data_IF_288300087129
#
_entry.id   IF_288300087129
#
_cell.length_a   1.000
_cell.length_b   1.000
_cell.length_c   1.000
_cell.angle_alpha   90.00
_cell.angle_beta   90.00
_cell.angle_gamma   90.00
#
_symmetry.space_group_name_H-M   'P 1'
#
loop_
_entity.id
_entity.type
_entity.pdbx_description
1 polymer ?
#
# COMPACT_ATOMS: atom_id res chain seq x y z
N UNK A 1 8.76 17.62 -6.19
CA UNK A 1 10.00 17.66 -5.43
C UNK A 1 9.49 16.13 -4.32
N UNK A 2 9.48 14.85 -4.71
CA UNK A 2 9.17 13.84 -4.14
C UNK A 2 9.75 13.24 -3.17
N UNK A 3 9.06 12.85 -2.25
CA UNK A 3 9.97 12.23 -0.75
C UNK A 3 9.11 10.66 -0.67
N UNK A 4 9.65 9.34 -0.85
CA UNK A 4 9.21 8.22 -0.97
C UNK A 4 10.13 7.53 0.56
N UNK A 5 8.63 6.79 1.03
CA UNK A 5 9.76 5.63 1.87
C UNK A 5 10.32 4.73 1.72
N UNK A 6 10.31 3.75 0.13
CA UNK A 6 10.89 2.82 -0.16
C UNK A 6 11.42 3.04 -1.63
N UNK A 7 11.93 1.92 -2.08
CA UNK A 7 12.27 1.34 -3.65
C UNK A 7 10.96 1.41 -4.37
N UNK A 8 9.99 2.08 -4.37
CA UNK A 8 8.25 1.90 -4.96
C UNK A 8 8.33 2.50 -6.07
N UNK A 9 9.16 3.44 -6.64
CA UNK A 9 9.30 3.98 -7.96
C UNK A 9 9.37 2.87 -9.02
N UNK A 10 10.07 1.99 -9.03
CA UNK A 10 10.19 1.22 -9.97
C UNK A 10 9.00 0.37 -10.89
N UNK A 11 8.43 0.01 -9.13
CA UNK A 11 6.43 -0.60 -9.75
C UNK A 11 5.23 0.75 -9.72
N UNK A 12 5.96 2.18 -9.47
CA UNK A 12 5.16 2.96 -9.93
C UNK A 12 5.44 3.22 -11.11
N UNK A 13 6.49 3.43 -11.88
CA UNK A 13 6.64 3.85 -13.48
C UNK A 13 6.22 2.21 -13.97
N UNK A 14 6.14 1.33 -13.39
CA UNK A 14 5.69 0.18 -14.47
C UNK A 14 3.69 0.34 -14.81
N UNK A 15 3.32 0.64 -13.42
CA UNK A 15 2.27 1.12 -13.53
C UNK A 15 1.66 2.49 -14.11
N UNK A 16 2.63 3.65 -14.16
CA UNK A 16 2.50 4.44 -14.95
C UNK A 16 2.79 4.42 -16.90
N UNK A 17 3.43 2.80 -17.30
CA UNK A 17 3.94 2.58 -18.71
C UNK A 17 2.49 1.72 -19.07
N UNK A 18 2.13 1.71 -17.91
CA UNK A 18 0.35 0.87 -18.25
C UNK A 18 -1.10 1.62 -18.65
N UNK A 19 -0.52 2.80 -17.93
CA UNK A 19 -1.69 4.17 -17.85
C UNK A 19 -1.47 4.67 -18.88
N UNK A 20 -0.35 5.29 -19.31
CA UNK A 20 -0.02 6.42 -20.29
C UNK A 20 1.42 5.36 -21.20
N UNK A 21 0.98 4.80 -22.31
CA UNK A 21 1.94 4.05 -23.14
C UNK A 21 2.71 4.80 -23.99
N UNK A 22 1.96 6.18 -24.46
CA UNK A 22 2.50 6.94 -25.26
C UNK A 22 3.10 8.24 -24.56
N UNK A 23 2.99 7.99 -23.58
CA UNK A 23 4.39 8.95 -22.93
C UNK A 23 5.56 8.66 -22.59
N UNK A 24 6.10 9.48 -22.83
CA UNK A 24 7.89 9.08 -23.01
C UNK A 24 8.38 9.52 -21.76
N UNK A 25 8.32 10.35 -21.02
CA UNK A 25 8.32 11.25 -19.55
C UNK A 25 8.24 9.48 -18.70
N UNK A 26 8.88 9.60 -17.47
CA UNK A 26 8.69 8.53 -16.34
C UNK A 26 8.82 9.44 -15.01
N UNK A 27 8.18 8.92 -14.34
CA UNK A 27 8.21 9.21 -12.87
C UNK A 27 9.61 9.64 -12.22
N UNK A 28 10.63 8.33 -13.18
CA UNK A 28 12.06 8.93 -12.31
C UNK A 28 12.74 10.07 -13.14
N UNK A 29 12.20 10.73 -13.89
CA UNK A 29 12.86 11.81 -14.48
C UNK A 29 12.52 13.16 -13.41
N UNK A 30 11.60 12.70 -12.62
CA UNK A 30 11.38 14.11 -11.56
C UNK A 30 12.44 14.01 -10.22
N UNK A 31 12.44 14.75 -9.38
CA UNK A 31 13.40 14.37 -8.28
C UNK A 31 13.03 14.08 -7.25
N UNK A 32 13.51 12.79 -6.82
CA UNK A 32 12.55 11.73 -5.91
C UNK A 32 14.10 11.80 -4.46
N UNK A 33 13.26 11.64 -3.50
CA UNK A 33 14.12 11.39 -2.17
C UNK A 33 13.82 10.23 -1.75
N UNK A 34 14.30 9.31 -1.21
CA UNK A 34 14.28 8.02 -0.73
C UNK A 34 14.42 8.27 0.51
N UNK A 35 13.36 8.32 1.74
CA UNK A 35 13.30 8.71 2.63
C UNK A 35 14.05 7.54 3.74
N UNK A 36 14.16 6.27 3.11
CA UNK A 36 14.40 4.85 3.80
C UNK A 36 13.25 4.69 4.70
N UNK A 37 12.74 4.85 5.52
CA UNK A 37 12.14 4.89 6.96
C UNK A 37 11.36 5.84 6.82
N UNK A 38 9.86 5.50 7.99
CA UNK A 38 8.81 6.69 8.15
C UNK A 38 9.78 7.54 9.02
N UNK A 39 10.92 6.98 9.93
CA UNK A 39 11.11 8.06 10.84
C UNK A 39 11.55 9.07 10.32
N UNK A 40 12.06 9.39 9.08
CA UNK A 40 12.64 10.61 8.40
C UNK A 40 11.49 11.38 7.16
N UNK A 41 10.06 11.45 7.97
CA UNK A 41 9.09 11.93 7.64
C UNK A 41 9.09 13.28 7.75
N UNK A 42 10.12 13.56 9.11
CA UNK A 42 10.38 14.90 9.19
C UNK A 42 11.20 16.17 8.34
N UNK A 43 11.74 15.44 7.72
CA UNK A 43 12.75 15.38 6.53
C UNK A 43 11.97 16.49 5.40
N UNK A 44 10.88 15.54 5.00
CA UNK A 44 9.77 15.75 4.16
C UNK A 44 9.22 17.18 4.60
N UNK A 45 8.39 16.93 5.84
CA UNK A 45 7.63 18.06 6.34
C UNK A 45 9.04 19.34 6.14
N UNK A 46 9.73 19.63 7.04
CA UNK A 46 10.71 20.67 6.48
C UNK A 46 11.23 20.77 5.63
N UNK A 47 11.58 20.18 4.62
CA UNK A 47 11.82 20.67 3.19
C UNK A 47 10.48 21.35 2.44
N UNK A 48 8.86 21.02 2.29
CA UNK A 48 8.14 21.37 2.31
C UNK A 48 7.64 22.68 2.92
N UNK A 49 8.17 23.26 4.09
CA UNK A 49 7.63 24.07 4.90
C UNK A 49 8.99 25.43 4.15
N UNK A 50 10.02 24.67 4.02
CA UNK A 50 11.17 25.74 3.47
C UNK A 50 10.80 26.32 1.78
N UNK A 51 10.43 25.33 1.30
CA UNK A 51 10.13 25.34 -0.16
C UNK A 51 8.95 26.51 -0.12
N UNK A 52 7.48 26.50 0.46
CA UNK A 52 6.06 26.89 0.14
C UNK A 52 6.75 28.20 0.80
N UNK A 53 7.73 28.66 1.43
CA UNK A 53 8.05 29.82 1.89
C UNK A 53 8.77 30.80 0.94
N UNK A 54 10.11 29.84 0.21
CA UNK A 54 10.76 30.39 -0.35
C UNK A 54 10.37 30.84 -1.69
N UNK A 55 9.11 29.97 -2.21
CA UNK A 55 8.81 30.13 -4.16
C UNK A 55 7.43 30.94 -3.14
N UNK A 56 6.88 31.43 -2.44
CA UNK A 56 5.56 32.07 -2.09
C UNK A 56 4.35 31.03 -2.63
N UNK A 57 4.78 29.47 -2.27
CA UNK A 57 3.42 28.19 -2.66
C UNK A 57 3.52 27.92 -4.23
N UNK A 58 4.65 28.56 -4.79
CA UNK A 58 4.62 27.62 -6.34
C UNK A 58 5.62 26.39 -6.37
N UNK A 59 6.08 26.01 -5.33
CA UNK A 59 6.69 24.36 -5.53
C UNK A 59 6.31 23.95 -4.50
N UNK A 60 5.61 22.66 -5.01
CA UNK A 60 4.78 21.52 -4.47
C UNK A 60 5.91 20.77 -4.26
N UNK A 61 5.93 20.02 -2.52
CA UNK A 61 6.44 18.52 -2.28
C UNK A 61 5.38 17.77 -1.99
N UNK A 62 5.61 16.19 -2.53
CA UNK A 62 4.47 15.32 -2.46
C UNK A 62 5.50 14.09 -1.65
N UNK A 63 4.55 13.35 -0.62
CA UNK A 63 5.25 12.73 0.17
C UNK A 63 4.51 11.64 -0.03
N UNK A 64 4.97 10.24 -0.15
CA UNK A 64 4.11 8.73 -0.57
C UNK A 64 4.75 7.80 0.87
N UNK A 65 4.20 7.51 1.73
CA UNK A 65 4.31 7.00 3.02
C UNK A 65 3.75 5.54 2.59
N UNK A 66 3.98 4.49 2.96
CA UNK A 66 3.49 2.88 3.55
C UNK A 66 2.32 3.26 4.62
N UNK A 67 1.10 2.67 4.70
CA UNK A 67 0.62 2.55 6.04
C UNK A 67 1.31 1.74 7.12
N UNK A 68 2.03 0.75 6.68
CA UNK A 68 2.19 -0.04 7.42
C UNK A 68 1.13 -0.97 8.89
N UNK A 69 1.58 -0.82 9.82
CA UNK A 69 0.38 -1.42 11.01
C UNK A 69 -0.01 -0.01 12.06
N UNK A 70 0.03 1.13 11.37
CA UNK A 70 -0.30 2.24 12.33
C UNK A 70 -1.31 2.53 12.35
N UNK A 71 -1.71 2.93 13.36
CA UNK A 71 -3.54 3.42 13.77
C UNK A 71 -4.15 4.48 13.58
N UNK A 72 -5.22 4.75 13.45
CA UNK A 72 -5.96 5.55 12.42
C UNK A 72 -5.80 6.94 12.98
N UNK A 73 -5.19 6.85 14.62
CA UNK A 73 -5.21 7.78 15.21
C UNK A 73 -3.91 8.51 15.09
N UNK A 74 -2.81 7.78 14.81
CA UNK A 74 -1.28 7.81 14.62
C UNK A 74 -1.69 8.83 13.33
N UNK A 75 -2.32 7.90 12.08
CA UNK A 75 -2.05 8.61 11.14
C UNK A 75 -2.67 10.17 10.25
N UNK A 76 -3.82 10.13 11.46
CA UNK A 76 -4.46 11.37 11.79
C UNK A 76 -3.73 12.51 12.07
N UNK A 77 -2.88 12.57 12.64
CA UNK A 77 -1.49 13.49 13.13
C UNK A 77 -0.55 13.36 12.38
N UNK A 78 -0.11 12.40 11.57
CA UNK A 78 0.82 12.60 10.45
C UNK A 78 -0.24 13.84 9.32
N UNK A 79 -1.67 13.60 8.86
CA UNK A 79 -2.00 14.12 8.44
C UNK A 79 -2.03 15.27 8.31
N UNK A 80 -2.41 15.80 9.48
CA UNK A 80 -2.24 16.97 10.34
C UNK A 80 -1.12 17.43 10.19
N UNK A 81 0.17 17.21 10.45
CA UNK A 81 1.15 17.90 10.73
C UNK A 81 1.90 18.55 8.51
N UNK A 82 1.37 17.24 8.09
CA UNK A 82 1.86 17.49 6.46
C UNK A 82 0.33 18.95 5.95
N UNK A 83 -0.31 18.87 6.15
CA UNK A 83 -1.28 20.10 6.07
C UNK A 83 -0.76 21.70 6.83
N UNK A 84 -0.05 21.45 7.89
CA UNK A 84 0.27 22.81 8.76
C UNK A 84 2.02 22.92 8.16
N UNK A 85 2.40 22.06 7.69
CA UNK A 85 3.82 21.99 6.36
C UNK A 85 3.73 22.36 4.80
N UNK A 86 2.10 22.44 4.71
CA UNK A 86 1.97 22.71 3.25
C UNK A 86 2.40 21.31 2.59
N UNK A 87 2.73 20.04 2.86
CA UNK A 87 3.00 18.95 2.28
C UNK A 87 2.26 18.06 1.42
N UNK A 88 1.94 17.71 0.39
CA UNK A 88 0.74 16.76 0.07
C UNK A 88 1.20 15.55 0.38
N UNK A 89 0.64 14.93 0.83
CA UNK A 89 1.32 13.64 1.76
C UNK A 89 -0.08 12.40 1.57
N UNK A 90 0.36 11.73 0.67
CA UNK A 90 -0.09 10.26 0.62
C UNK A 90 0.41 9.62 1.30
N UNK A 91 -0.27 8.46 1.74
CA UNK A 91 -0.42 7.06 2.67
C UNK A 91 -1.27 6.33 2.32
N UNK A 92 -0.83 5.04 1.71
CA UNK A 92 -1.32 3.64 1.03
C UNK A 92 -2.53 3.33 1.79
N UNK A 93 -3.60 3.07 1.21
CA UNK A 93 -4.94 2.30 2.27
C UNK A 93 -4.42 0.94 2.11
N UNK A 94 -3.75 0.16 1.55
CA UNK A 94 -2.97 -1.02 1.67
C UNK A 94 -1.89 -0.72 2.66
N UNK A 95 -0.96 -2.05 2.84
CA UNK A 95 -0.04 -1.47 3.66
C UNK A 95 0.52 -1.26 3.06
N UNK A 96 1.56 -1.69 1.67
CA UNK A 96 2.80 -1.22 1.13
C UNK A 96 2.09 -1.43 -0.52
N UNK A 97 2.53 -0.60 -1.14
CA UNK A 97 2.63 -1.38 -2.96
C UNK A 97 2.18 -2.16 -3.57
N UNK A 98 3.11 -3.11 -3.02
CA UNK A 98 3.00 -4.38 -3.33
C UNK A 98 1.96 -4.54 -3.39
N UNK A 99 1.07 -5.26 -2.29
CA UNK A 99 -0.26 -5.17 -2.28
C UNK A 99 -1.51 -4.84 -3.31
N UNK A 100 -0.52 -3.96 -4.42
CA UNK A 100 -1.86 -3.59 -5.20
C UNK A 100 -1.55 -4.78 -6.72
N UNK A 101 -0.44 -5.59 -6.19
CA UNK A 101 -0.55 -6.32 -7.19
C UNK A 101 -1.44 -7.80 -7.15
N UNK A 102 -2.21 -7.75 -5.80
CA UNK A 102 -3.23 -8.78 -6.25
C UNK A 102 -3.98 -7.95 -6.08
N UNK A 103 -4.73 -8.32 -7.32
CA UNK A 103 -5.97 -7.78 -8.18
C UNK A 103 -6.81 -9.35 -8.40
N UNK A 104 -7.77 -9.81 -8.00
CA UNK A 104 -8.10 -11.03 -8.08
C UNK A 104 -8.60 -11.30 -9.44
N UNK A 105 -9.09 -10.42 -10.24
CA UNK A 105 -9.51 -10.22 -11.61
C UNK A 105 -7.98 -10.99 -12.53
N UNK A 106 -6.92 -10.10 -11.89
CA UNK A 106 -5.45 -10.28 -13.18
C UNK A 106 -5.20 -11.70 -12.79
N UNK A 107 -5.22 -12.30 -11.35
CA UNK A 107 -4.84 -13.60 -10.59
C UNK A 107 -5.77 -14.75 -11.79
N UNK A 108 -7.00 -14.10 -11.76
CA UNK A 108 -7.93 -15.32 -12.07
C UNK A 108 -7.37 -15.34 -13.93
N UNK A 109 -7.44 -14.55 -14.37
CA UNK A 109 -6.66 -14.69 -15.70
C UNK A 109 -5.81 -15.75 -16.21
N UNK A 110 -4.93 -16.09 -15.30
CA UNK A 110 -4.13 -17.41 -15.26
C UNK A 110 -5.08 -18.84 -15.06
N UNK A 111 -5.93 -19.32 -14.79
CA UNK A 111 -7.03 -19.93 -14.07
C UNK A 111 -7.02 -21.07 -14.87
N UNK A 112 -7.44 -20.70 -15.86
CA UNK A 112 -7.59 -20.75 -17.50
C UNK A 112 -9.14 -21.85 -17.12
N UNK A 113 -10.05 -20.71 -16.23
CA UNK A 113 -11.61 -21.61 -16.72
C UNK A 113 -11.33 -22.87 -15.71
N UNK A 114 -11.00 -23.66 -14.28
CA UNK A 114 -10.77 -24.37 -14.00
C UNK A 114 -11.85 -24.31 -12.90
N UNK A 115 -12.44 -22.88 -12.54
CA UNK A 115 -13.42 -22.12 -11.39
C UNK A 115 -14.07 -21.32 -11.97
N UNK A 116 -15.49 -21.20 -11.16
CA UNK A 116 -15.53 -19.80 -11.58
C UNK A 116 -15.15 -18.39 -10.84
N UNK A 117 -15.54 -17.20 -11.30
CA UNK A 117 -14.37 -16.10 -10.36
C UNK A 117 -15.44 -16.03 -9.09
N UNK A 118 -16.50 -16.42 -8.83
CA UNK A 118 -17.16 -16.19 -7.91
C UNK A 118 -16.49 -17.16 -6.52
N UNK A 119 -16.04 -18.72 -6.77
CA UNK A 119 -15.26 -19.49 -6.42
C UNK A 119 -14.14 -18.83 -6.46
N UNK A 120 -13.20 -18.68 -7.28
CA UNK A 120 -12.01 -18.28 -6.77
C UNK A 120 -12.18 -17.09 -5.57
N UNK A 121 -12.81 -15.97 -5.91
CA UNK A 121 -12.63 -14.86 -4.51
C UNK A 121 -12.86 -15.64 -3.34
N UNK A 122 -13.91 -16.56 -2.66
CA UNK A 122 -14.00 -17.25 -1.49
C UNK A 122 -13.00 -17.97 -1.58
N UNK A 123 -12.48 -18.82 -2.18
CA UNK A 123 -11.34 -19.62 -2.08
C UNK A 123 -10.30 -18.85 -1.55
N UNK A 124 -9.53 -17.95 -2.06
CA UNK A 124 -8.45 -16.53 -1.92
C UNK A 124 -8.97 -16.48 -0.81
N UNK A 125 -10.27 -15.53 -0.19
CA UNK A 125 -10.39 -14.92 0.72
C UNK A 125 -10.69 -15.62 1.74
N UNK A 126 -10.91 -16.93 1.86
CA UNK A 126 -11.02 -17.93 3.09
C UNK A 126 -9.17 -18.37 3.24
N UNK A 127 -8.43 -18.61 2.31
CA UNK A 127 -6.94 -18.89 2.55
C UNK A 127 -6.77 -17.55 3.25
N UNK A 128 -6.64 -16.74 3.22
CA UNK A 128 -6.56 -15.47 4.01
C UNK A 128 -6.67 -15.30 5.43
N UNK A 129 -7.04 -16.13 5.75
CA UNK A 129 -7.70 -16.18 7.22
C UNK A 129 -6.28 -16.93 8.34
N UNK A 130 -5.32 -17.83 7.41
CA UNK A 130 -4.26 -17.80 8.03
C UNK A 130 -3.40 -16.51 8.51
N UNK A 131 -3.43 -15.49 7.91
CA UNK A 131 -2.60 -14.42 8.48
C UNK A 131 -3.60 -13.75 9.63
N UNK A 132 -4.44 -13.86 10.04
CA UNK A 132 -5.83 -13.60 11.44
C UNK A 132 -4.60 -13.08 12.74
N UNK A 133 -4.35 -14.52 12.95
CA UNK A 133 -3.62 -14.00 14.48
C UNK A 133 -1.88 -13.23 14.15
N UNK A 134 -1.75 -13.45 13.11
CA UNK A 134 -0.27 -12.54 12.82
C UNK A 134 -0.63 -11.40 13.24
N UNK A 135 -1.55 -10.55 12.36
CA UNK A 135 -2.13 -9.40 12.33
C UNK A 135 -2.33 -8.91 13.66
N UNK A 136 -3.11 -9.65 14.38
CA UNK A 136 -3.88 -9.45 16.15
C UNK A 136 -2.40 -9.41 16.67
N UNK A 137 -1.40 -10.17 16.31
CA UNK A 137 0.30 -10.02 17.27
C UNK A 137 0.76 -8.15 16.77
N UNK A 138 0.68 -7.86 15.40
CA UNK A 138 1.41 -6.72 14.68
C UNK A 138 0.14 -5.56 15.47
N UNK A 139 -0.88 -5.72 15.66
CA UNK A 139 -1.87 -4.75 16.02
C UNK A 139 -1.52 -4.41 17.47
N UNK A 140 -1.51 -5.12 18.49
CA UNK A 140 -1.45 -5.31 19.30
C UNK A 140 -0.07 -5.02 20.37
N UNK A 141 0.87 -4.97 19.38
CA UNK A 141 2.19 -4.23 19.26
C UNK A 141 2.38 -2.70 19.31
N UNK A 142 1.42 -2.43 17.99
CA UNK A 142 1.41 -1.15 17.49
C UNK A 142 0.68 -0.18 18.93
N UNK A 143 -0.72 -0.56 19.00
CA UNK A 143 -1.08 -0.34 20.52
C UNK A 143 -0.32 0.10 21.57
N UNK A 144 0.12 -1.19 22.11
CA UNK A 144 0.62 -0.85 22.83
C UNK A 144 2.39 -0.10 22.53
N UNK A 145 2.95 -0.22 21.72
CA UNK A 145 3.83 1.21 21.57
C UNK A 145 3.08 2.62 21.22
N UNK A 146 2.13 3.17 20.87
CA UNK A 146 1.29 4.24 20.79
C UNK A 146 1.10 4.53 22.25
N UNK A 147 0.81 3.74 23.56
CA UNK A 147 0.48 3.62 24.26
C UNK A 147 0.72 2.91 25.16
N UNK A 148 2.06 2.93 25.73
CA UNK A 148 2.77 2.10 27.06
C UNK A 148 1.94 2.08 28.30
N UNK A 149 1.30 2.49 28.57
CA UNK A 149 0.25 2.55 29.66
C UNK A 149 -0.39 1.46 29.65
N UNK A 150 -0.32 0.82 28.54
CA UNK A 150 -1.79 -0.14 28.55
C UNK A 150 -1.67 -1.40 28.53
N UNK A 151 -2.21 -2.27 29.65
CA UNK A 151 -1.37 -3.95 29.80
C UNK A 151 -1.80 -4.85 28.58
N UNK A 152 -0.96 -5.80 28.45
CA UNK A 152 -1.21 -6.56 27.28
C UNK A 152 -2.79 -7.22 26.87
N UNK A 153 -3.51 -7.45 28.56
CA UNK A 153 -4.63 -8.00 27.91
C UNK A 153 -5.67 -6.88 27.10
N UNK A 154 -5.42 -5.43 27.82
CA UNK A 154 -6.03 -4.40 26.50
C UNK A 154 -5.53 -4.34 25.30
N UNK A 155 -4.39 -4.16 24.65
CA UNK A 155 -4.03 -4.45 23.84
C UNK A 155 -4.25 -5.23 22.75
N UNK A 156 -4.38 -6.41 23.10
CA UNK A 156 -5.13 -7.63 22.50
C UNK A 156 -6.70 -7.72 22.19
N UNK A 157 -7.56 -6.71 23.39
CA UNK A 157 -8.54 -6.82 23.48
C UNK A 157 -8.91 -5.89 22.43
N UNK A 158 -8.32 -4.58 22.49
CA UNK A 158 -8.50 -3.74 21.33
C UNK A 158 -7.94 -4.27 19.78
N UNK A 159 -6.83 -4.62 20.08
CA UNK A 159 -6.42 -5.05 18.22
C UNK A 159 -7.79 -6.16 17.60
N UNK A 160 -8.27 -6.72 18.52
CA UNK A 160 -9.47 -7.91 18.59
C UNK A 160 -10.01 -7.51 17.59
N UNK A 161 -10.99 -6.32 18.63
CA UNK A 161 -11.96 -5.35 18.23
C UNK A 161 -11.57 -4.95 17.08
N UNK A 162 -10.31 -4.40 16.91
CA UNK A 162 -9.95 -3.26 15.51
C UNK A 162 -9.96 -3.95 13.67
N UNK A 163 -9.37 -5.47 14.24
CA UNK A 163 -9.28 -6.21 13.05
C UNK A 163 -10.78 -7.04 12.91
N UNK A 164 -11.40 -7.11 13.79
CA UNK A 164 -12.69 -8.22 13.58
C UNK A 164 -13.73 -7.15 12.31
N UNK A 165 -13.85 -5.73 13.13
CA UNK A 165 -14.55 -4.75 12.20
C UNK A 165 -14.05 -4.66 10.62
N UNK A 166 -12.79 -4.79 10.66
CA UNK A 166 -11.83 -4.63 9.37
C UNK A 166 -11.42 -6.09 8.45
N UNK A 167 -12.04 -7.01 9.11
CA UNK A 167 -11.77 -8.53 8.64
C UNK A 167 -13.16 -9.71 7.77
N UNK A 168 -13.94 -8.58 7.12
CA UNK A 168 -15.20 -9.20 6.58
C UNK A 168 -14.92 -9.58 5.27
N UNK A 169 -14.18 -9.05 4.19
CA UNK A 169 -14.28 -8.96 3.20
C UNK A 169 -12.49 -9.09 2.58
N UNK A 170 -12.59 -9.76 1.29
CA UNK A 170 -11.51 -10.06 0.48
C UNK A 170 -10.55 -9.03 0.45
N UNK A 171 -11.16 -7.52 0.15
CA UNK A 171 -10.44 -6.29 -0.02
C UNK A 171 -10.04 -5.78 1.25
N UNK A 172 -10.81 -5.52 2.60
CA UNK A 172 -10.55 -5.27 3.77
C UNK A 172 -9.17 -6.38 4.05
N UNK A 173 -9.62 -7.70 3.95
CA UNK A 173 -8.43 -8.43 4.47
C UNK A 173 -7.17 -8.12 3.23
N UNK A 174 -7.19 -7.96 2.33
CA UNK A 174 -5.98 -6.77 1.53
C UNK A 174 -5.02 -5.54 2.06
N UNK A 175 -5.86 -4.94 2.60
CA UNK A 175 -5.69 -3.53 3.01
C UNK A 175 -4.84 -3.85 4.26
N UNK A 176 -5.22 -4.43 4.77
CA UNK A 176 -4.26 -4.90 6.23
C UNK A 176 -3.38 -6.14 6.59
N UNK A 177 -2.79 -7.01 5.34
CA UNK A 177 -1.66 -8.02 5.16
C UNK A 177 -0.58 -7.37 4.55
N UNK A 178 0.44 -7.11 5.14
CA UNK A 178 1.90 -6.59 4.96
C UNK A 178 2.43 -7.51 3.05
N UNK A 179 2.26 -6.49 1.94
CA UNK A 179 2.09 -6.76 0.83
C UNK A 179 3.26 -7.94 -0.02
N UNK A 180 4.04 -7.64 0.81
CA UNK A 180 5.34 -8.50 0.08
C UNK A 180 5.44 -10.35 0.92
N UNK A 181 4.43 -10.14 2.12
CA UNK A 181 4.36 -11.69 2.39
C UNK A 181 2.89 -12.20 2.12
N UNK A 182 1.80 -11.15 1.55
CA UNK A 182 1.23 -11.27 0.82
C UNK A 182 0.87 -12.11 -0.48
N UNK A 183 1.88 -11.38 -1.41
CA UNK A 183 2.45 -11.51 -3.07
C UNK A 183 3.21 -13.13 -2.65
N UNK A 184 4.29 -13.14 -1.65
CA UNK A 184 5.00 -14.71 -1.49
C UNK A 184 3.84 -15.75 -1.50
N UNK A 185 3.11 -15.15 -0.18
CA UNK A 185 1.65 -16.22 -0.26
C UNK A 185 0.89 -17.01 -1.17
N UNK A 186 0.79 -15.78 -2.35
CA UNK A 186 -0.48 -15.65 -3.40
C UNK A 186 0.53 -16.28 -4.39
N UNK A 187 1.67 -16.53 -4.86
CA UNK A 187 2.75 -17.27 -5.85
C UNK A 187 2.55 -18.19 -5.46
N UNK A 188 2.86 -18.56 -3.93
CA UNK A 188 2.79 -20.38 -3.79
C UNK A 188 0.86 -20.76 -3.57
N UNK A 189 0.28 -20.53 -3.07
CA UNK A 189 -1.22 -20.48 -3.30
C UNK A 189 -1.72 -20.74 -4.73
N UNK A 190 -1.22 -20.26 -6.05
CA UNK A 190 -1.72 -19.66 -7.14
C UNK A 190 -1.14 -21.28 -7.83
N UNK A 191 0.11 -21.54 -7.04
CA UNK A 191 1.00 -22.55 -7.37
C UNK A 191 0.84 -24.04 -6.80
N UNK A 192 0.32 -24.38 -5.71
CA UNK A 192 -0.64 -25.40 -5.26
C UNK A 192 -1.79 -25.64 -5.76
N UNK A 193 -2.72 -24.71 -5.53
CA UNK A 193 -4.46 -25.14 -6.00
C UNK A 193 -4.66 -25.23 -7.06
N UNK A 194 -3.78 -24.61 -8.49
CA UNK A 194 -4.27 -23.92 -9.72
C UNK A 194 -3.13 -24.91 -10.49
N UNK A 195 -2.29 -25.03 -9.86
CA UNK A 195 -0.66 -25.50 -10.65
C UNK A 195 -0.47 -24.09 -11.73
N UNK A 196 -0.38 -22.98 -11.26
CA UNK A 196 -0.05 -21.86 -12.09
C UNK A 196 1.67 -21.35 -11.56
N UNK A 197 2.56 -21.41 -12.10
CA UNK A 197 4.02 -20.63 -11.56
C UNK A 197 3.75 -19.13 -12.28
N UNK A 198 3.84 -18.19 -10.83
CA UNK A 198 3.67 -16.91 -11.01
C UNK A 198 5.05 -16.02 -10.56
N UNK A 199 5.16 -15.23 -11.08
CA UNK A 199 6.61 -14.19 -10.21
C UNK A 199 5.44 -12.37 -10.68
N UNK A 200 6.35 -11.59 -9.94
CA UNK A 200 5.76 -10.35 -9.60
C UNK A 200 5.88 -9.47 -11.40
N UNK A 201 6.82 -9.98 -12.11
CA UNK A 201 7.14 -9.72 -13.48
C UNK A 201 5.58 -10.34 -14.25
N UNK A 202 5.28 -11.51 -14.55
CA UNK A 202 4.35 -12.08 -14.77
C UNK A 202 3.03 -11.42 -14.41
N UNK A 203 2.88 -11.43 -13.41
CA UNK A 203 1.71 -10.47 -13.03
C UNK A 203 1.33 -9.22 -13.13
N UNK A 204 2.19 -8.46 -13.08
CA UNK A 204 2.35 -6.59 -13.86
C UNK A 204 2.15 -6.95 -15.20
N UNK A 205 2.56 -7.64 -16.07
CA UNK A 205 2.20 -7.79 -17.62
C UNK A 205 1.27 -8.28 -17.86
N UNK A 206 0.20 -8.69 -16.58
CA UNK A 206 -0.95 -9.13 -17.23
C UNK A 206 -2.22 -7.86 -16.63
N UNK A 207 -1.75 -6.81 -16.36
CA UNK A 207 -2.68 -5.87 -15.85
C UNK A 207 -2.99 -5.14 -17.14
N UNK A 208 -4.16 -4.64 -17.14
CA UNK A 208 -5.08 -3.51 -18.07
C UNK A 208 -5.13 -2.66 -17.79
N UNK A 209 -5.38 -1.10 -18.16
CA UNK A 209 -5.35 0.05 -17.62
C UNK A 209 -6.94 -0.43 -17.12
N UNK A 210 -7.98 -1.04 -16.30
CA UNK A 210 -9.06 -1.17 -16.29
C UNK A 210 -8.41 -2.17 -14.77
N UNK A 211 -7.55 -2.79 -14.68
CA UNK A 211 -7.20 -3.70 -13.27
C UNK A 211 -6.58 -2.65 -12.82
N UNK A 212 -5.63 -1.40 -12.91
CA UNK A 212 -5.44 -0.46 -11.77
C UNK A 212 -5.92 0.29 -10.83
N UNK A 213 -5.80 -0.08 -10.18
CA UNK A 213 -6.51 0.44 -8.89
C UNK A 213 -6.83 2.17 -9.04
N UNK A 214 -7.96 2.69 -8.35
CA UNK A 214 -8.00 4.11 -8.61
C UNK A 214 -6.89 4.80 -7.50
N UNK A 215 -6.64 4.62 -6.42
CA UNK A 215 -5.41 4.81 -5.61
C UNK A 215 -3.71 5.43 -6.39
N UNK A 216 -3.79 4.04 -7.17
CA UNK A 216 -2.54 4.16 -8.04
C UNK A 216 -2.51 4.96 -8.80
N UNK A 217 -3.62 5.35 -9.37
CA UNK A 217 -3.70 6.42 -11.04
C UNK A 217 -3.90 7.61 -9.91
N UNK A 218 -4.64 7.44 -9.08
CA UNK A 218 -4.63 9.08 -8.38
C UNK A 218 -3.03 9.73 -8.06
N UNK A 219 -2.07 8.60 -7.54
CA UNK A 219 -0.72 9.19 -6.84
C UNK A 219 -0.26 9.14 -8.06
N UNK A 220 -0.06 8.51 -9.12
CA UNK A 220 0.59 8.27 -10.68
C UNK A 220 -0.08 9.95 -11.07
N UNK A 221 -1.33 10.27 -10.97
CA UNK A 221 -1.85 11.30 -11.52
C UNK A 221 -1.24 12.73 -10.37
N UNK A 222 -1.35 12.29 -9.10
CA UNK A 222 -0.83 13.74 -8.26
C UNK A 222 0.58 13.90 -8.73
N UNK A 223 1.58 12.69 -8.39
CA UNK A 223 2.98 12.90 -9.12
C UNK A 223 2.97 13.40 -10.82
N UNK A 224 2.20 13.44 -11.63
CA UNK A 224 2.70 13.99 -13.12
C UNK A 224 1.57 15.07 -13.56
N UNK A 225 1.18 15.88 -13.40
CA UNK A 225 0.08 16.63 -13.37
C UNK A 225 -0.23 18.00 -12.38
#
# INVERSE_FOLDING_TARGET
MFFVEGLDIKLLNKFYKILYPEKIETISDFPIIELGSFTRYEQALGAAKLFYKETSGNFKCICILDKDYRLDSELNKIRKSAIDCHLDLHIWERKELESYLINPQVLYKFINNKTSMSEFINKLEQALDCFYFELMDQYSNAIHESDRSKNIQTTNKEARLYINEKWNTLEQKLKLINGKKLLSFIIQYMKENYNVSLSKTKILNNFEISDIDNEIKQVIDLIMF
#
